data_IF_305184611402
#
_entry.id   IF_305184611402
#
_cell.length_a   1.000
_cell.length_b   1.000
_cell.length_c   1.000
_cell.angle_alpha   90.00
_cell.angle_beta   90.00
_cell.angle_gamma   90.00
#
_symmetry.space_group_name_H-M   'P 1'
#
loop_
_entity.id
_entity.type
_entity.pdbx_description
1 polymer ?
#
# COMPACT_ATOMS: atom_id res chain seq x y z
N UNK A 1 -2.02 4.26 41.34
CA UNK A 1 -2.21 3.40 40.61
C UNK A 1 -1.27 3.30 39.25
N UNK A 2 -0.44 2.08 38.86
CA UNK A 2 -0.03 2.36 37.67
C UNK A 2 -1.06 3.02 36.54
N UNK A 3 -0.31 3.61 35.60
CA UNK A 3 -0.72 4.17 34.21
C UNK A 3 -0.43 2.95 33.36
N UNK A 4 -1.65 2.48 32.68
CA UNK A 4 -1.39 1.42 31.56
C UNK A 4 -0.99 2.12 30.58
N UNK A 5 -0.41 1.71 29.76
CA UNK A 5 0.65 2.31 28.64
C UNK A 5 0.58 1.14 27.28
N UNK A 6 -0.73 1.55 26.62
CA UNK A 6 -1.12 0.76 25.26
C UNK A 6 -0.22 1.65 24.20
N UNK A 7 0.41 0.68 23.36
CA UNK A 7 1.43 0.84 22.27
C UNK A 7 0.45 0.42 21.07
N UNK A 8 0.90 1.15 20.15
CA UNK A 8 0.17 1.02 18.49
C UNK A 8 1.37 1.40 17.98
N UNK A 9 1.83 -0.31 16.97
CA UNK A 9 2.73 0.45 16.09
C UNK A 9 2.05 0.50 14.25
N UNK A 10 2.44 1.55 14.08
CA UNK A 10 2.08 2.11 12.64
C UNK A 10 0.91 3.18 12.87
N UNK A 11 1.37 4.09 12.32
CA UNK A 11 0.52 5.52 12.00
C UNK A 11 -0.04 5.25 10.54
N UNK A 12 -0.45 4.03 10.04
CA UNK A 12 -1.73 4.31 9.02
C UNK A 12 -3.39 4.36 9.73
N UNK A 13 -4.21 4.06 8.52
CA UNK A 13 -5.50 4.50 9.28
C UNK A 13 -5.95 3.07 10.87
N UNK A 14 -5.55 1.78 10.59
CA UNK A 14 -5.99 1.20 11.17
C UNK A 14 -5.07 1.62 12.79
N UNK A 15 -3.82 1.89 12.65
CA UNK A 15 -3.42 2.32 13.82
C UNK A 15 -4.07 3.94 14.50
N UNK A 16 -4.22 4.75 13.33
CA UNK A 16 -5.01 6.03 14.06
C UNK A 16 -6.20 5.53 14.73
N UNK A 17 -7.30 4.91 14.26
CA UNK A 17 -8.06 5.01 14.34
C UNK A 17 -8.07 3.85 15.79
N UNK A 18 -6.87 2.97 16.27
CA UNK A 18 -7.01 2.27 16.79
C UNK A 18 -7.03 3.04 18.41
N UNK A 19 -5.59 4.17 17.78
CA UNK A 19 -5.50 5.26 19.18
C UNK A 19 -6.51 6.28 19.42
N UNK A 20 -7.41 6.37 18.58
CA UNK A 20 -8.08 7.32 18.52
C UNK A 20 -9.74 6.76 19.46
N UNK A 21 -9.63 5.59 19.19
CA UNK A 21 -10.59 4.52 19.83
C UNK A 21 -10.68 4.12 21.28
N UNK A 22 -8.57 4.14 21.63
CA UNK A 22 -8.30 3.60 22.88
C UNK A 22 -8.72 4.64 23.76
N UNK A 23 -8.22 5.78 23.32
CA UNK A 23 -8.52 7.27 24.35
C UNK A 23 -10.14 7.86 24.30
N UNK A 24 -10.83 7.58 23.45
CA UNK A 24 -12.38 7.69 23.54
C UNK A 24 -12.90 6.49 24.35
N UNK A 25 -12.43 5.40 24.44
CA UNK A 25 -12.90 4.23 25.21
C UNK A 25 -12.79 5.04 26.60
N UNK A 26 -11.07 5.13 26.97
CA UNK A 26 -10.55 5.60 28.44
C UNK A 26 -11.58 6.89 28.84
N UNK A 27 -12.05 8.05 27.78
CA UNK A 27 -12.72 8.89 28.73
C UNK A 27 -14.15 8.76 29.07
N UNK A 28 -15.06 7.46 27.85
CA UNK A 28 -15.92 7.01 28.44
C UNK A 28 -16.59 6.25 29.69
N UNK A 29 -15.19 5.62 30.15
CA UNK A 29 -14.90 5.14 31.37
C UNK A 29 -14.48 5.66 32.48
N UNK A 30 -13.54 7.12 31.73
CA UNK A 30 -13.63 8.46 33.24
C UNK A 30 -12.19 7.62 33.74
N UNK A 31 -11.20 7.59 32.74
CA UNK A 31 -10.07 6.35 32.90
C UNK A 31 -9.13 7.01 32.33
N UNK A 32 -9.23 8.22 31.45
CA UNK A 32 -8.20 8.97 30.42
C UNK A 32 -7.43 9.64 31.31
N UNK A 33 -7.00 9.78 32.63
CA UNK A 33 -5.49 9.69 33.55
C UNK A 33 -4.98 8.37 33.34
N UNK A 34 -5.72 7.56 33.71
CA UNK A 34 -5.30 6.17 33.92
C UNK A 34 -4.47 5.40 32.52
N UNK A 35 -4.43 5.77 31.71
CA UNK A 35 -4.22 5.18 30.52
C UNK A 35 -3.45 6.33 29.24
N UNK A 36 -2.34 5.57 29.60
CA UNK A 36 -1.46 6.58 28.55
C UNK A 36 -1.71 5.83 26.89
N UNK A 37 -1.71 6.11 25.91
CA UNK A 37 -1.68 6.27 24.22
C UNK A 37 -0.87 6.35 23.37
N UNK A 38 0.12 5.63 23.32
CA UNK A 38 1.18 5.91 22.08
C UNK A 38 1.27 5.07 20.95
N UNK A 39 1.47 6.12 20.04
CA UNK A 39 1.88 5.54 18.51
C UNK A 39 3.28 5.71 18.14
N UNK A 40 3.39 4.43 17.91
CA UNK A 40 5.08 4.54 17.35
C UNK A 40 5.11 4.12 15.83
N UNK A 41 5.78 5.35 14.94
CA UNK A 41 5.63 4.99 13.51
C UNK A 41 7.26 5.47 13.49
N UNK A 42 7.80 5.82 11.98
CA UNK A 42 8.95 6.03 11.16
C UNK A 42 8.46 7.44 10.55
N UNK A 43 7.24 7.34 10.04
CA UNK A 43 6.99 8.55 9.51
C UNK A 43 6.50 10.10 10.55
N UNK A 44 6.10 11.09 9.83
CA UNK A 44 5.40 12.27 10.41
C UNK A 44 4.05 12.53 10.02
N UNK A 45 3.73 11.95 8.79
CA UNK A 45 2.45 11.87 7.90
C UNK A 45 2.03 10.56 8.13
N UNK A 46 0.28 10.46 8.44
CA UNK A 46 -0.19 9.01 7.84
C UNK A 46 -0.61 9.44 6.12
N UNK A 47 -0.16 8.47 5.58
CA UNK A 47 -0.46 8.52 4.07
C UNK A 47 -1.56 7.88 3.75
N UNK A 48 -2.83 8.40 2.82
CA UNK A 48 -3.82 8.10 2.40
C UNK A 48 -3.60 7.50 1.51
N UNK A 49 -3.18 5.87 1.43
CA UNK A 49 -2.76 5.17 0.54
C UNK A 49 -3.45 4.67 -0.60
N UNK A 50 -5.04 4.27 -0.14
CA UNK A 50 -5.77 3.89 -1.23
C UNK A 50 -5.95 5.24 -1.92
N UNK A 51 -6.13 6.38 -2.28
CA UNK A 51 -5.83 7.20 -3.02
C UNK A 51 -4.63 7.83 -3.64
N UNK A 52 -3.79 7.29 -3.69
CA UNK A 52 -1.78 7.09 -4.38
C UNK A 52 -2.51 7.42 -5.95
N UNK A 53 -3.31 6.84 -6.37
CA UNK A 53 -3.53 6.68 -7.77
C UNK A 53 -4.17 7.89 -8.53
N UNK A 54 -4.10 8.87 -7.26
CA UNK A 54 -4.97 10.40 -8.05
C UNK A 54 -3.84 10.98 -8.89
N UNK A 55 -4.21 12.22 -9.00
CA UNK A 55 -3.71 12.66 -9.74
C UNK A 55 -2.42 13.85 -9.20
N UNK A 56 -2.68 13.95 -7.72
CA UNK A 56 -1.61 14.49 -6.91
C UNK A 56 -1.32 13.89 -5.57
N UNK A 57 -0.34 12.49 -5.49
CA UNK A 57 -0.13 11.85 -4.37
C UNK A 57 0.27 12.72 -3.65
N UNK A 58 0.90 13.84 -3.84
CA UNK A 58 1.47 14.28 -2.50
C UNK A 58 0.85 14.50 -1.61
N UNK A 59 -0.55 15.12 -2.17
CA UNK A 59 -1.56 15.53 -1.61
C UNK A 59 -2.20 14.72 -0.04
N UNK A 60 -1.58 13.36 -0.42
CA UNK A 60 -2.20 12.19 0.11
C UNK A 60 -1.59 11.96 1.80
N UNK A 61 -0.67 12.95 2.20
CA UNK A 61 -0.26 13.42 2.91
C UNK A 61 -1.11 13.81 4.55
N UNK A 62 -1.18 13.58 5.59
CA UNK A 62 -1.83 14.40 6.75
C UNK A 62 -1.12 13.82 7.85
N UNK A 63 -0.54 15.36 8.33
CA UNK A 63 0.34 15.38 9.26
C UNK A 63 0.12 14.67 10.71
N UNK A 64 0.17 13.75 11.37
CA UNK A 64 -0.42 12.72 12.27
C UNK A 64 -0.13 13.95 13.83
N UNK A 65 0.60 14.65 13.86
CA UNK A 65 0.10 15.60 14.90
C UNK A 65 -1.02 16.86 14.78
N UNK A 66 -1.73 16.83 13.74
CA UNK A 66 -2.71 17.73 13.59
C UNK A 66 -4.18 16.50 14.02
N UNK A 67 -3.97 15.39 13.91
CA UNK A 67 -5.11 14.25 14.48
C UNK A 67 -4.74 13.63 15.58
N UNK A 68 -3.70 13.62 16.07
CA UNK A 68 -3.15 12.48 17.20
C UNK A 68 -3.03 13.45 18.71
N UNK A 69 -2.83 14.85 18.32
CA UNK A 69 -2.12 15.76 19.11
C UNK A 69 -3.28 16.13 19.57
N UNK A 70 -4.29 16.55 19.13
CA UNK A 70 -5.50 17.35 19.82
C UNK A 70 -6.48 16.25 20.96
N UNK A 71 -6.16 15.18 20.74
CA UNK A 71 -6.78 14.04 21.47
C UNK A 71 -5.44 13.32 22.54
N UNK A 72 -4.52 13.78 22.46
CA UNK A 72 -3.42 13.61 23.67
C UNK A 72 -2.92 12.23 23.60
N UNK A 73 -2.71 11.94 22.42
CA UNK A 73 -1.79 10.52 21.40
C UNK A 73 -0.16 10.76 21.93
N UNK A 74 0.35 10.10 22.80
CA UNK A 74 1.60 10.16 22.64
C UNK A 74 2.08 9.44 21.34
N UNK A 75 3.19 10.40 20.42
CA UNK A 75 3.97 10.06 19.48
C UNK A 75 5.35 9.34 19.48
N UNK A 76 5.62 8.57 19.06
CA UNK A 76 7.43 8.17 19.15
C UNK A 76 7.62 7.71 17.51
N UNK A 77 8.46 8.78 17.09
CA UNK A 77 9.03 8.32 15.64
C UNK A 77 10.25 7.39 15.65
N UNK A 78 9.88 6.26 15.50
CA UNK A 78 10.64 5.32 15.50
C UNK A 78 10.09 3.90 14.32
N UNK A 79 11.17 2.96 14.20
CA UNK A 79 10.87 1.87 12.95
C UNK A 79 10.80 1.26 14.37
N UNK A 80 10.00 0.26 14.19
CA UNK A 80 9.97 -0.78 15.38
C UNK A 80 10.52 -2.59 14.47
N UNK A 81 11.05 -2.98 14.81
CA UNK A 81 12.13 -4.06 14.38
C UNK A 81 11.45 -5.58 15.66
N UNK A 82 11.21 -5.23 16.62
CA UNK A 82 10.67 -6.33 17.52
C UNK A 82 10.08 -6.57 18.34
N UNK A 83 9.18 -7.55 19.11
CA UNK A 83 8.10 -7.96 19.68
C UNK A 83 8.61 -8.93 20.88
N UNK A 84 8.45 -8.64 21.95
CA UNK A 84 8.57 -9.36 23.00
C UNK A 84 7.48 -9.70 23.64
N UNK A 85 7.04 -10.86 23.52
CA UNK A 85 5.26 -10.76 23.77
C UNK A 85 5.32 -11.32 25.42
N UNK A 86 6.40 -11.61 25.40
CA UNK A 86 6.49 -12.34 27.09
C UNK A 86 7.36 -11.40 28.26
N UNK A 87 7.87 -10.50 27.69
CA UNK A 87 8.39 -9.29 28.02
C UNK A 87 7.32 -7.60 28.28
N UNK A 88 6.27 -8.30 27.40
CA UNK A 88 5.52 -6.82 26.79
C UNK A 88 6.45 -6.08 26.68
N UNK A 89 7.34 -5.90 25.16
CA UNK A 89 8.09 -4.48 24.87
C UNK A 89 8.53 -5.04 23.29
N UNK A 90 8.38 -3.81 22.75
CA UNK A 90 8.68 -3.52 21.54
C UNK A 90 10.13 -2.98 21.27
N UNK A 91 10.90 -3.21 19.91
CA UNK A 91 11.95 -2.73 19.97
C UNK A 91 12.44 -2.33 18.66
N UNK A 92 13.00 -1.13 18.87
CA UNK A 92 13.19 -0.61 16.74
C UNK A 92 14.43 0.38 17.37
N UNK A 93 14.60 1.37 16.30
CA UNK A 93 15.27 2.15 16.30
C UNK A 93 14.44 3.66 15.81
N UNK A 94 14.91 4.83 16.09
CA UNK A 94 14.33 6.36 15.65
C UNK A 94 15.49 6.42 14.42
N UNK A 95 15.10 7.83 14.04
CA UNK A 95 15.60 7.76 13.12
C UNK A 95 17.12 8.77 12.82
N UNK A 96 17.25 8.14 14.04
CA UNK A 96 19.14 8.90 14.08
C UNK A 96 19.60 7.64 14.12
N UNK A 97 19.22 6.44 14.23
CA UNK A 97 19.87 5.22 14.49
C UNK A 97 19.87 4.76 16.27
N UNK A 98 19.08 5.52 17.01
CA UNK A 98 19.74 4.96 18.27
C UNK A 98 18.45 3.74 18.90
N UNK A 99 18.43 3.05 19.55
CA UNK A 99 17.65 2.08 19.74
C UNK A 99 16.37 2.60 21.01
N UNK A 100 15.50 2.30 20.36
CA UNK A 100 14.38 2.28 21.32
C UNK A 100 13.04 1.01 21.85
N UNK A 101 13.51 1.34 22.95
CA UNK A 101 12.27 -0.03 23.30
C UNK A 101 11.05 0.91 24.28
N UNK A 102 9.65 0.11 24.27
CA UNK A 102 8.38 0.60 24.46
C UNK A 102 7.99 -0.27 25.46
N UNK A 103 7.69 -0.59 26.48
CA UNK A 103 6.88 -1.05 27.64
C UNK A 103 5.75 -1.13 27.16
N UNK A 104 4.50 -1.97 27.22
CA UNK A 104 3.32 -2.10 27.41
C UNK A 104 2.27 -2.93 28.09
N UNK A 105 1.41 -2.33 28.38
CA UNK A 105 0.14 -3.88 28.79
C UNK A 105 -1.01 -3.99 27.49
N UNK A 106 -0.78 -3.22 26.80
CA UNK A 106 -1.77 -3.36 25.06
C UNK A 106 -1.10 -3.36 24.24
N UNK A 107 -0.48 -3.92 23.22
CA UNK A 107 -0.16 -3.82 21.63
C UNK A 107 -1.23 -4.17 20.89
N UNK A 108 -1.30 -2.73 19.94
CA UNK A 108 -1.95 -2.99 19.05
C UNK A 108 -0.38 -2.72 17.54
N UNK A 109 -1.21 -4.22 16.75
CA UNK A 109 0.07 -4.05 15.34
C UNK A 109 -0.77 -3.77 14.21
N UNK A 110 -0.31 -2.76 14.06
CA UNK A 110 -0.60 -1.85 12.94
C UNK A 110 0.00 -1.53 11.83
N UNK A 111 1.13 -2.46 11.07
CA UNK A 111 2.08 -2.08 10.47
C UNK A 111 2.11 -2.10 9.17
N UNK A 112 0.18 -2.35 8.54
CA UNK A 112 0.03 -2.57 7.13
C UNK A 112 0.52 -3.53 6.30
N UNK A 113 0.58 -3.68 5.42
CA UNK A 113 1.05 -4.18 4.32
C UNK A 113 2.00 -3.34 3.12
N UNK A 114 2.47 -4.02 2.09
CA UNK A 114 3.74 -4.00 1.12
C UNK A 114 3.24 -4.71 0.36
N UNK A 115 3.50 -4.37 -0.73
CA UNK A 115 3.32 -4.78 -2.62
C UNK A 115 4.29 -5.92 -2.76
N UNK A 116 3.99 -6.89 -3.14
CA UNK A 116 5.16 -7.59 -3.30
C UNK A 116 5.25 -7.40 -4.69
N UNK A 117 6.93 -7.18 -4.74
CA UNK A 117 7.47 -6.94 -6.44
C UNK A 117 7.77 -8.70 -6.74
N UNK A 118 7.35 -8.53 -8.34
CA UNK A 118 7.23 -10.09 -9.14
C UNK A 118 8.75 -10.22 -9.39
N UNK A 119 9.00 -11.41 -8.92
CA UNK A 119 10.57 -11.85 -9.48
C UNK A 119 9.85 -12.72 -11.20
N UNK A 120 10.06 -11.69 -11.52
CA UNK A 120 10.31 -11.83 -13.23
C UNK A 120 11.70 -11.05 -14.20
N UNK A 121 11.66 -11.36 -15.03
CA UNK A 121 12.50 -10.47 -16.11
C UNK A 121 12.31 -9.36 -16.56
N UNK A 122 12.77 -8.15 -15.91
CA UNK A 122 12.68 -6.32 -16.35
C UNK A 122 11.64 -5.82 -15.42
N UNK A 123 11.49 -6.72 -13.61
CA UNK A 123 10.67 -6.40 -13.08
C UNK A 123 11.36 -4.84 -12.50
N UNK A 124 12.19 -4.40 -12.91
CA UNK A 124 13.26 -2.88 -12.65
C UNK A 124 12.47 -1.42 -13.88
N UNK A 125 11.60 -2.51 -14.65
CA UNK A 125 10.69 -1.22 -15.15
C UNK A 125 9.26 -0.59 -14.89
N UNK A 126 8.93 -1.78 -13.71
CA UNK A 126 7.56 -1.95 -13.12
C UNK A 126 7.39 -0.26 -12.54
N UNK A 127 6.57 0.10 -12.66
CA UNK A 127 5.56 1.25 -11.97
C UNK A 127 4.57 0.29 -10.79
N UNK A 128 4.27 1.51 -9.75
CA UNK A 128 3.37 0.89 -8.51
C UNK A 128 2.99 1.89 -8.18
N UNK A 129 1.91 1.94 -7.14
CA UNK A 129 1.56 3.42 -6.24
C UNK A 129 1.00 2.73 -5.15
N UNK A 130 2.64 2.36 -4.26
CA UNK A 130 1.96 1.37 -3.02
C UNK A 130 2.74 2.55 -2.52
N UNK A 131 3.55 3.61 -2.56
CA UNK A 131 3.69 4.25 -1.87
C UNK A 131 3.85 6.04 -2.40
N UNK A 132 3.66 7.01 -1.68
CA UNK A 132 3.59 8.38 -2.46
C UNK A 132 5.41 8.36 -3.51
N UNK A 133 6.31 7.68 -3.05
CA UNK A 133 7.49 7.87 -4.14
C UNK A 133 6.86 7.51 -5.29
N UNK A 134 6.64 5.83 -5.24
CA UNK A 134 6.55 5.48 -6.30
C UNK A 134 5.53 5.79 -7.31
N UNK A 135 4.49 5.95 -6.37
CA UNK A 135 3.39 6.86 -7.37
C UNK A 135 3.62 7.97 -7.94
N UNK A 136 4.19 8.75 -6.91
CA UNK A 136 5.13 10.49 -8.01
C UNK A 136 5.91 10.05 -9.03
N UNK A 137 6.84 8.72 -9.39
CA UNK A 137 7.79 8.34 -9.90
C UNK A 137 6.87 8.10 -11.44
N UNK A 138 5.26 7.07 -11.03
CA UNK A 138 4.51 7.03 -12.04
C UNK A 138 4.02 8.39 -12.46
N UNK A 139 3.47 9.18 -12.10
CA UNK A 139 2.84 10.84 -12.60
C UNK A 139 4.08 11.53 -13.18
N UNK A 140 5.12 11.57 -13.12
CA UNK A 140 6.43 12.44 -13.45
C UNK A 140 6.32 11.07 -14.60
N UNK A 141 6.79 10.18 -14.97
CA UNK A 141 6.50 9.67 -16.06
C UNK A 141 5.99 9.53 -16.90
N UNK A 142 4.53 9.48 -16.79
CA UNK A 142 3.41 9.83 -18.29
C UNK A 142 3.52 11.03 -18.15
N UNK A 143 3.83 12.02 -17.35
CA UNK A 143 4.10 13.82 -17.77
C UNK A 143 4.52 13.72 -18.62
N UNK A 144 6.10 13.07 -18.80
CA UNK A 144 7.22 12.94 -19.80
C UNK A 144 6.69 12.27 -21.07
N UNK A 145 5.99 11.37 -21.05
CA UNK A 145 5.13 10.65 -22.59
C UNK A 145 5.50 11.17 -23.38
N UNK A 146 4.41 12.31 -23.12
CA UNK A 146 4.74 13.40 -24.58
C UNK A 146 5.96 13.80 -25.33
N UNK A 147 7.28 13.46 -24.89
CA UNK A 147 8.31 14.12 -25.01
C UNK A 147 8.94 13.24 -26.31
N UNK A 148 8.50 11.91 -25.77
CA UNK A 148 8.94 10.76 -27.61
C UNK A 148 7.87 10.14 -27.61
N UNK A 149 6.83 10.82 -28.64
CA UNK A 149 5.42 9.94 -28.70
C UNK A 149 5.63 9.25 -29.83
N UNK A 150 6.97 9.14 -30.28
CA UNK A 150 7.26 7.83 -31.64
C UNK A 150 7.80 6.77 -30.78
N UNK A 151 8.10 6.65 -29.68
CA UNK A 151 8.40 5.47 -28.72
C UNK A 151 7.32 4.56 -29.10
N UNK A 152 7.68 3.10 -29.17
CA UNK A 152 7.05 2.08 -29.18
C UNK A 152 6.03 1.96 -27.81
N UNK A 153 4.63 1.98 -28.33
CA UNK A 153 3.48 1.77 -27.08
C UNK A 153 3.57 3.25 -25.69
N UNK A 154 3.96 4.41 -26.56
CA UNK A 154 4.18 5.50 -25.97
C UNK A 154 2.96 5.72 -24.82
N UNK A 155 2.00 5.90 -25.39
CA UNK A 155 0.29 5.80 -25.08
C UNK A 155 -0.48 4.48 -24.58
N UNK A 156 0.55 3.53 -24.72
CA UNK A 156 -0.24 2.30 -24.27
C UNK A 156 0.13 2.33 -22.25
N UNK A 157 -0.46 1.82 -21.65
CA UNK A 157 -0.16 1.16 -20.22
C UNK A 157 -0.90 -0.02 -20.09
N UNK A 158 0.06 -0.83 -19.04
CA UNK A 158 -0.82 -2.44 -18.88
C UNK A 158 -0.57 -2.07 -17.19
N UNK A 159 -1.72 -2.56 -17.05
CA UNK A 159 -2.29 -2.71 -15.24
C UNK A 159 -2.32 -4.27 -15.21
N UNK A 160 -1.39 -4.16 -14.20
CA UNK A 160 -1.23 -5.93 -13.54
C UNK A 160 -2.17 -6.15 -12.61
N UNK A 161 -3.10 -7.06 -12.21
CA UNK A 161 -3.83 -7.26 -11.09
C UNK A 161 -5.01 -6.36 -11.38
N UNK A 162 -6.21 -7.61 -11.15
CA UNK A 162 -7.39 -6.78 -10.88
C UNK A 162 -8.16 -6.73 -9.46
N UNK A 163 -7.57 -6.84 -8.86
CA UNK A 163 -8.12 -5.97 -7.52
C UNK A 163 -8.34 -4.85 -7.57
N UNK A 164 -8.81 -4.14 -5.90
CA UNK A 164 -9.03 -2.69 -5.64
C UNK A 164 -8.03 -1.61 -6.26
N UNK A 165 -6.91 -1.64 -5.91
CA UNK A 165 -5.70 -0.92 -6.73
C UNK A 165 -5.92 -0.74 -8.16
N UNK A 166 -5.84 -2.47 -8.93
CA UNK A 166 -5.77 -2.32 -10.46
C UNK A 166 -7.08 -1.96 -10.90
N UNK A 167 -8.00 -2.25 -10.33
CA UNK A 167 -8.87 -1.28 -11.18
C UNK A 167 -9.43 0.03 -11.06
N UNK A 168 -8.99 0.74 -9.96
CA UNK A 168 -8.77 2.48 -9.41
C UNK A 168 -7.90 2.56 -10.63
N UNK A 169 -6.84 2.04 -10.98
CA UNK A 169 -5.32 2.49 -11.87
C UNK A 169 -6.03 2.44 -13.07
N UNK A 170 -6.66 1.50 -13.02
CA UNK A 170 -7.36 0.94 -14.83
C UNK A 170 -8.28 2.15 -15.31
N UNK A 171 -9.11 2.30 -14.43
CA UNK A 171 -10.46 3.26 -15.02
C UNK A 171 -9.90 4.84 -14.90
N UNK A 172 -8.87 4.89 -14.22
CA UNK A 172 -8.00 6.10 -14.45
C UNK A 172 -6.94 6.76 -15.42
N UNK A 173 -6.36 5.64 -15.29
CA UNK A 173 -5.34 5.81 -16.68
C UNK A 173 -5.65 6.57 -18.23
N UNK A 174 -6.86 5.97 -18.52
CA UNK A 174 -7.46 6.66 -20.34
C UNK A 174 -7.13 8.33 -19.85
N UNK A 175 -7.88 8.98 -18.66
CA UNK A 175 -8.49 10.46 -18.90
C UNK A 175 -7.05 11.20 -19.05
N UNK A 176 -5.66 9.98 -18.24
CA UNK A 176 -4.35 10.60 -18.00
C UNK A 176 -3.48 10.84 -19.09
N UNK A 177 -3.89 9.55 -19.72
CA UNK A 177 -3.00 9.69 -20.78
C UNK A 177 -3.47 10.33 -22.00
N UNK A 178 -4.77 10.69 -22.19
CA UNK A 178 -5.28 11.43 -23.32
C UNK A 178 -4.86 12.91 -22.64
N UNK A 179 -4.77 13.28 -21.79
CA UNK A 179 -3.97 14.61 -21.90
C UNK A 179 -2.69 14.87 -22.12
N UNK A 180 -2.06 13.86 -22.02
CA UNK A 180 -0.41 14.04 -22.44
C UNK A 180 -0.36 13.21 -24.07
N UNK A 181 -1.23 12.59 -24.48
CA UNK A 181 -0.96 11.79 -25.62
C UNK A 181 -1.69 12.94 -26.90
N UNK A 182 -2.06 14.21 -27.02
CA UNK A 182 -2.82 15.09 -28.17
C UNK A 182 -3.81 14.25 -28.72
N UNK A 183 -3.26 14.10 -30.07
CA UNK A 183 -3.68 13.00 -31.31
C UNK A 183 -3.44 11.76 -31.03
N UNK A 184 -3.07 11.55 -30.17
CA UNK A 184 -2.56 10.01 -30.70
C UNK A 184 -3.59 9.37 -29.41
N UNK A 185 -3.71 8.04 -30.36
CA UNK A 185 -5.10 7.37 -28.92
C UNK A 185 -4.49 6.76 -27.54
N UNK A 186 -4.86 7.25 -26.99
CA UNK A 186 -4.49 6.35 -25.50
C UNK A 186 -5.03 5.02 -25.61
N UNK A 187 -4.24 3.72 -25.00
CA UNK A 187 -4.55 2.42 -24.85
C UNK A 187 -4.05 2.03 -23.63
N UNK A 188 -5.48 1.63 -22.37
CA UNK A 188 -4.68 0.96 -21.37
C UNK A 188 -5.69 -0.21 -21.80
N UNK A 189 -4.47 -1.13 -20.62
CA UNK A 189 -4.97 -3.18 -20.94
C UNK A 189 -4.62 -3.47 -19.76
N UNK A 190 -5.70 -4.41 -18.87
CA UNK A 190 -5.59 -4.79 -17.41
C UNK A 190 -5.51 -6.09 -17.07
N UNK A 191 -4.70 -6.60 -16.91
CA UNK A 191 -4.42 -8.51 -16.91
C UNK A 191 -4.74 -8.54 -15.17
N UNK A 192 -5.38 -9.72 -15.62
CA UNK A 192 -5.63 -10.40 -14.26
C UNK A 192 -5.47 -12.32 -14.67
N UNK A 193 -4.65 -12.82 -13.78
CA UNK A 193 -4.96 -14.25 -13.51
C UNK A 193 -6.17 -14.97 -13.40
N UNK A 194 -6.97 -14.27 -12.75
CA UNK A 194 -8.72 -14.57 -12.51
C UNK A 194 -8.86 -14.47 -13.95
N UNK A 195 -10.22 -15.29 -13.70
CA UNK A 195 -11.36 -15.30 -15.18
C UNK A 195 -13.00 -14.56 -15.21
N UNK A 196 -12.63 -13.25 -14.05
CA UNK A 196 -13.53 -12.65 -13.70
C UNK A 196 -12.55 -11.15 -13.44
N UNK A 197 -12.57 -10.06 -13.74
CA UNK A 197 -12.37 -9.23 -12.74
C UNK A 197 -12.65 -8.75 -11.44
N UNK A 198 -12.08 -8.31 -10.62
CA UNK A 198 -12.38 -7.94 -9.28
C UNK A 198 -13.04 -9.10 -8.42
N UNK A 199 -12.36 -10.12 -8.96
CA UNK A 199 -13.00 -11.44 -8.13
C UNK A 199 -12.46 -11.64 -6.83
N UNK A 200 -11.85 -10.88 -6.23
CA UNK A 200 -11.77 -10.55 -4.76
C UNK A 200 -12.74 -9.88 -4.26
N UNK A 201 -13.87 -8.86 -4.85
CA UNK A 201 -14.90 -8.18 -4.69
C UNK A 201 -15.98 -9.03 -4.67
N UNK A 202 -15.67 -9.86 -4.95
CA UNK A 202 -17.20 -10.88 -4.58
C UNK A 202 -17.89 -10.56 -6.44
N UNK A 203 -19.08 -11.26 -6.20
CA UNK A 203 -20.34 -11.17 -7.55
C UNK A 203 -20.97 -9.96 -8.16
N UNK A 204 -21.59 -9.44 -6.21
CA UNK A 204 -22.10 -8.00 -6.22
C UNK A 204 -21.25 -7.42 -6.96
N UNK A 205 -20.42 -6.70 -6.71
CA UNK A 205 -20.46 -5.28 -7.41
C UNK A 205 -19.61 -5.67 -8.92
N UNK A 206 -19.58 -7.04 -9.50
CA UNK A 206 -18.89 -7.30 -10.91
C UNK A 206 -19.86 -6.38 -11.87
N UNK A 207 -21.12 -6.22 -11.74
CA UNK A 207 -22.28 -5.53 -12.77
C UNK A 207 -21.04 -4.21 -13.30
N UNK A 208 -21.34 -3.55 -12.21
CA UNK A 208 -20.70 -2.26 -12.27
C UNK A 208 -19.15 -1.90 -12.33
N UNK A 209 -18.15 -2.90 -12.27
CA UNK A 209 -17.00 -2.91 -12.74
C UNK A 209 -16.58 -3.11 -14.03
N UNK A 210 -17.52 -4.29 -14.48
CA UNK A 210 -17.13 -4.38 -15.98
C UNK A 210 -17.82 -2.98 -16.50
N UNK A 211 -19.53 -2.29 -16.37
CA UNK A 211 -19.69 -1.27 -16.90
C UNK A 211 -18.58 0.00 -16.86
N UNK A 212 -17.87 0.20 -15.93
CA UNK A 212 -16.96 1.31 -15.45
C UNK A 212 -15.63 0.94 -15.96
N UNK A 213 -14.74 -0.16 -16.46
CA UNK A 213 -14.12 -0.52 -17.29
C UNK A 213 -14.05 0.06 -18.79
N UNK A 214 -15.56 -0.81 -19.26
CA UNK A 214 -16.32 -0.44 -20.59
C UNK A 214 -16.64 0.72 -21.04
N UNK A 215 -16.73 1.54 -20.11
CA UNK A 215 -16.79 3.10 -20.57
C UNK A 215 -15.62 3.79 -20.46
N UNK A 216 -14.74 3.32 -19.59
CA UNK A 216 -13.30 4.32 -19.54
C UNK A 216 -12.73 3.31 -21.48
N UNK A 217 -12.73 2.60 -21.65
CA UNK A 217 -12.37 2.01 -22.46
C UNK A 217 -11.31 0.84 -22.32
N UNK A 218 -11.11 0.65 -21.36
CA UNK A 218 -10.07 0.03 -20.59
C UNK A 218 -9.92 -1.57 -21.44
N UNK A 219 -9.32 -2.19 -22.19
CA UNK A 219 -9.20 -3.67 -22.56
C UNK A 219 -8.56 -4.20 -21.34
N UNK A 220 -9.95 -5.33 -21.14
CA UNK A 220 -9.67 -6.71 -20.17
C UNK A 220 -8.55 -7.55 -20.47
N UNK A 221 -8.10 -8.10 -19.93
CA UNK A 221 -7.38 -9.67 -20.62
C UNK A 221 -7.20 -10.83 -19.54
N UNK A 222 -8.24 -11.51 -19.34
CA UNK A 222 -8.46 -12.44 -17.91
C UNK A 222 -7.92 -13.75 -18.41
N UNK A 223 -7.67 -14.39 -17.20
CA UNK A 223 -6.74 -15.65 -17.57
C UNK A 223 -5.22 -16.04 -17.77
N UNK A 224 -4.60 -14.47 -18.03
CA UNK A 224 -3.50 -14.31 -18.21
C UNK A 224 -2.45 -13.30 -16.93
N UNK A 225 -1.55 -13.99 -17.22
CA UNK A 225 -0.25 -13.04 -16.58
C UNK A 225 0.53 -12.41 -17.38
N UNK A 226 1.77 -11.72 -16.54
CA UNK A 226 3.04 -11.06 -17.17
C UNK A 226 4.04 -12.03 -16.99
N UNK A 227 4.67 -12.51 -17.69
CA UNK A 227 5.74 -13.43 -18.19
C UNK A 227 7.51 -12.50 -18.10
N UNK A 228 7.72 -11.50 -18.44
CA UNK A 228 8.66 -10.30 -18.65
C UNK A 228 8.61 -9.15 -19.11
N UNK A 229 9.19 -8.08 -19.06
CA UNK A 229 9.03 -6.83 -19.87
C UNK A 229 10.35 -6.46 -19.98
N UNK A 230 9.89 -5.26 -20.79
CA UNK A 230 11.13 -4.48 -21.57
C UNK A 230 11.22 -3.01 -20.71
N UNK A 231 11.64 -1.67 -21.38
CA UNK A 231 11.22 -0.45 -21.45
C UNK A 231 10.17 -0.15 -22.36
N UNK A 232 10.05 -0.67 -23.46
CA UNK A 232 8.66 -0.56 -24.34
C UNK A 232 7.90 -1.35 -24.51
N UNK A 233 7.90 -2.74 -23.86
CA UNK A 233 7.11 -3.88 -23.98
C UNK A 233 6.90 -4.98 -22.83
N UNK A 234 5.93 -5.38 -22.90
CA UNK A 234 5.43 -6.66 -22.18
C UNK A 234 4.87 -8.16 -22.62
N UNK A 235 5.51 -8.97 -22.05
CA UNK A 235 4.98 -10.39 -23.01
C UNK A 235 4.43 -10.98 -21.87
N UNK A 236 2.87 -11.32 -22.09
CA UNK A 236 1.91 -11.94 -21.63
C UNK A 236 2.49 -13.72 -21.29
N UNK A 237 1.89 -14.16 -20.42
CA UNK A 237 1.96 -16.00 -19.98
C UNK A 237 1.86 -16.55 -20.93
N UNK A 238 0.54 -15.91 -22.39
CA UNK A 238 0.11 -17.16 -23.46
C UNK A 238 1.41 -16.32 -24.41
N UNK A 239 1.94 -15.89 -24.29
CA UNK A 239 3.15 -15.53 -25.75
C UNK A 239 2.70 -14.17 -26.65
N UNK A 240 1.34 -13.52 -26.00
CA UNK A 240 1.23 -12.07 -26.71
C UNK A 240 2.34 -11.15 -26.17
N UNK A 241 2.70 -10.05 -27.62
CA UNK A 241 3.46 -9.29 -26.86
C UNK A 241 2.83 -7.60 -26.86
N UNK A 242 2.77 -6.80 -25.90
CA UNK A 242 1.96 -5.82 -25.81
C UNK A 242 3.13 -4.44 -25.89
N UNK A 243 3.06 -3.40 -26.67
CA UNK A 243 4.04 -2.84 -26.58
C UNK A 243 3.36 -1.27 -26.05
N UNK A 244 4.02 -1.14 -24.93
CA UNK A 244 3.86 -0.17 -23.75
C UNK A 244 4.72 0.14 -23.09
N UNK A 245 5.27 1.80 -22.74
CA UNK A 245 5.99 2.38 -22.51
C UNK A 245 5.87 2.42 -20.54
N UNK A 246 3.88 2.37 -20.14
CA UNK A 246 4.32 2.16 -18.74
C UNK A 246 4.01 0.70 -18.41
N UNK A 247 3.97 0.15 -17.27
CA UNK A 247 4.01 -1.32 -16.92
C UNK A 247 3.29 -0.63 -15.48
N UNK A 248 2.37 -1.17 -14.74
CA UNK A 248 2.50 -1.06 -13.20
C UNK A 248 1.77 -1.80 -12.73
N UNK A 249 2.48 -2.39 -12.25
CA UNK A 249 2.75 -3.43 -10.81
C UNK A 249 1.56 -3.30 -9.81
N UNK A 250 -0.10 -4.08 -9.91
CA UNK A 250 -0.92 -3.57 -8.23
C UNK A 250 -0.73 -5.29 -7.48
N UNK A 251 -0.34 -6.27 -8.17
CA UNK A 251 -1.25 -7.78 -7.82
C UNK A 251 -0.44 -7.84 -6.61
N UNK A 252 -0.43 -8.74 -5.36
CA UNK A 252 0.04 -9.17 -4.13
C UNK A 252 0.39 -8.38 -3.24
N UNK A 253 0.03 -8.70 -1.93
CA UNK A 253 0.13 -7.96 -0.85
C UNK A 253 0.48 -8.84 -0.01
N UNK A 254 1.62 -8.38 0.82
CA UNK A 254 1.74 -9.53 1.75
C UNK A 254 2.00 -8.38 3.79
N UNK A 255 1.27 -8.93 4.72
CA UNK A 255 1.76 -8.13 6.08
C UNK A 255 2.91 -7.77 5.58
N UNK A 256 3.15 -6.43 6.61
CA UNK A 256 4.23 -5.42 6.70
C UNK A 256 5.13 -6.92 7.80
N UNK A 257 6.56 -6.59 7.84
CA UNK A 257 7.57 -7.33 8.02
C UNK A 257 7.55 -7.41 9.60
N UNK A 258 7.41 -5.96 9.88
CA UNK A 258 7.14 -6.15 11.81
C UNK A 258 5.89 -6.59 12.33
N UNK A 259 5.23 -7.46 11.56
CA UNK A 259 3.80 -8.04 12.49
C UNK A 259 5.02 -9.32 12.63
N UNK A 260 5.09 -9.29 14.05
CA UNK A 260 5.73 -11.13 14.46
C UNK A 260 4.68 -11.90 14.34
N UNK A 261 5.24 -12.82 13.76
CA UNK A 261 3.98 -14.02 13.86
C UNK A 261 3.84 -14.96 14.63
N UNK A 262 2.69 -14.39 15.57
CA UNK A 262 2.56 -14.72 16.70
C UNK A 262 2.77 -16.71 16.95
N UNK A 263 2.38 -16.98 15.88
CA UNK A 263 2.97 -18.45 15.79
C UNK A 263 4.77 -18.88 15.99
N UNK A 264 5.37 -18.17 15.67
CA UNK A 264 7.03 -18.70 15.10
C UNK A 264 7.27 -18.18 16.62
N UNK A 265 7.08 -17.00 17.78
CA UNK A 265 7.30 -16.72 19.13
C UNK A 265 7.00 -18.15 19.92
N UNK A 266 5.72 -18.83 19.70
CA UNK A 266 5.52 -20.44 20.51
C UNK A 266 6.35 -21.40 20.00
N UNK A 267 7.32 -21.33 19.03
CA UNK A 267 8.14 -22.33 18.75
C UNK A 267 9.68 -21.85 18.82
N UNK A 268 10.26 -20.95 19.46
CA UNK A 268 11.43 -21.05 19.83
C UNK A 268 11.65 -21.55 22.00
N UNK A 269 10.27 -21.12 22.57
CA UNK A 269 10.02 -21.57 23.43
C UNK A 269 9.99 -22.93 23.99
N UNK A 270 9.70 -23.61 22.97
CA UNK A 270 9.86 -25.72 23.11
C UNK A 270 11.03 -26.41 22.80
N UNK A 271 11.89 -25.77 21.84
CA UNK A 271 13.43 -26.17 21.51
C UNK A 271 14.56 -25.98 23.07
N UNK A 272 13.92 -25.73 24.04
CA UNK A 272 14.94 -25.45 25.55
C UNK A 272 14.44 -26.71 26.03
N UNK A 273 13.89 -27.36 26.19
CA UNK A 273 13.73 -28.86 26.82
C UNK A 273 13.60 -29.79 26.71
N UNK A 274 14.64 -30.34 26.34
CA UNK A 274 15.10 -31.88 26.60
C UNK A 274 16.91 -32.06 26.45
#
# INVERSE_FOLDING_TARGET
MRDREIVVVGAGFAGVWAAAGAVRTAAELGREEDVTVTVVAPGEDMVIRPRLYEDDPSRMRVALDRVLGPIGVRRVRAEITGVDVDAHRVTGRDHDGNPVELAYDKLVLATGSTLVSPQLPGAEHLFDVDTIEAADALHQHIAQLSQDPQRPGAFTAVVVGGGFTGLEVATMLPSRLRAVAGEHPGRVVMLDRADVAGRALGDGPRPEIEAALEAEGVEVRLGTGMESLTEDSARLTDGTVIEAATVIWTAGMRPGAHGADPGRARRSGEARRR
#
